data_IF_976403569876
#
_entry.id   IF_976403569876
#
_cell.length_a   1.000
_cell.length_b   1.000
_cell.length_c   1.000
_cell.angle_alpha   90.00
_cell.angle_beta   90.00
_cell.angle_gamma   90.00
#
_symmetry.space_group_name_H-M   'P 1'
#
loop_
_entity.id
_entity.type
_entity.pdbx_description
1 polymer ?
#
# COMPACT_ATOMS: atom_id res chain seq x y z
N UNK A 1 -15.65 5.92 8.53
CA UNK A 1 -15.12 4.98 7.37
C UNK A 1 -16.09 3.46 7.51
N UNK A 2 -15.61 2.77 8.94
CA UNK A 2 -16.19 1.77 9.03
C UNK A 2 -17.99 1.33 9.21
N UNK A 3 -18.50 2.58 9.85
CA UNK A 3 -19.72 2.58 9.65
C UNK A 3 -20.55 3.27 7.89
N UNK A 4 -19.54 3.88 7.33
CA UNK A 4 -19.92 3.72 5.68
C UNK A 4 -19.56 2.51 4.92
N UNK A 5 -18.76 1.49 5.19
CA UNK A 5 -18.42 0.33 4.26
C UNK A 5 -19.91 -0.48 5.13
N UNK A 6 -19.67 -0.47 6.42
CA UNK A 6 -20.92 -1.42 6.91
C UNK A 6 -22.09 -1.49 5.93
N UNK A 7 -22.63 0.13 6.19
CA UNK A 7 -23.93 0.52 5.61
C UNK A 7 -23.95 0.24 3.70
N UNK A 8 -22.95 0.13 3.31
CA UNK A 8 -23.07 0.06 1.91
C UNK A 8 -22.78 -1.77 1.48
N UNK A 9 -22.18 -2.33 2.47
CA UNK A 9 -21.81 -4.15 2.03
C UNK A 9 -22.03 -4.85 4.14
N UNK A 10 -23.27 -4.68 4.62
CA UNK A 10 -23.33 -5.26 5.67
C UNK A 10 -23.03 -6.57 5.86
N UNK A 11 -22.58 -7.33 4.84
CA UNK A 11 -22.30 -8.88 4.93
C UNK A 11 -20.67 -9.15 4.70
N UNK A 12 -20.13 -7.74 4.91
CA UNK A 12 -18.69 -8.22 4.33
C UNK A 12 -18.21 -7.44 5.88
N UNK A 13 -17.78 -8.09 6.82
CA UNK A 13 -16.74 -7.81 8.06
C UNK A 13 -15.38 -6.73 7.74
N UNK A 14 -15.32 -5.63 8.74
CA UNK A 14 -14.27 -5.11 8.52
C UNK A 14 -13.34 -5.16 9.48
N UNK A 15 -11.96 -5.08 9.50
CA UNK A 15 -10.44 -5.05 10.08
C UNK A 15 -10.14 -3.63 10.13
N UNK A 16 -10.18 -3.28 10.79
CA UNK A 16 -9.38 -1.42 10.67
C UNK A 16 -8.40 -1.61 11.73
N UNK A 17 -7.24 -0.88 11.83
CA UNK A 17 -6.22 -0.72 12.73
C UNK A 17 -6.56 -0.14 14.31
N UNK A 18 -7.88 1.43 13.97
CA UNK A 18 -8.42 1.73 15.48
C UNK A 18 -9.05 0.85 16.62
N UNK A 19 -9.62 -0.45 16.00
CA UNK A 19 -10.71 -1.46 16.35
C UNK A 19 -10.24 -2.76 15.72
N UNK A 20 -8.93 -2.97 16.21
CA UNK A 20 -9.24 -4.95 15.02
C UNK A 20 -10.02 -6.28 15.82
N UNK A 21 -10.70 -6.37 15.26
CA UNK A 21 -10.89 -7.77 15.55
C UNK A 21 -10.45 -8.73 16.12
N UNK A 22 -10.89 -9.45 17.16
CA UNK A 22 -10.24 -10.35 17.87
C UNK A 22 -9.70 -11.56 17.13
N UNK A 23 -9.13 -12.44 17.07
CA UNK A 23 -8.62 -13.59 16.01
C UNK A 23 -9.61 -14.75 15.93
N UNK A 24 -10.19 -15.10 16.78
CA UNK A 24 -11.56 -15.89 16.76
C UNK A 24 -12.59 -15.64 16.26
N UNK A 25 -12.63 -14.59 16.13
CA UNK A 25 -13.73 -13.91 15.21
C UNK A 25 -13.53 -13.52 13.59
N UNK A 26 -11.98 -13.85 13.53
CA UNK A 26 -11.50 -13.50 11.84
C UNK A 26 -10.85 -14.22 11.50
N UNK A 27 -10.19 -15.62 11.77
CA UNK A 27 -9.69 -16.87 11.55
C UNK A 27 -10.14 -17.16 10.29
N UNK A 28 -11.63 -16.80 10.12
CA UNK A 28 -12.79 -17.92 8.98
C UNK A 28 -12.89 -16.43 8.18
N UNK A 29 -12.76 -15.61 7.99
CA UNK A 29 -13.03 -14.50 6.91
C UNK A 29 -12.36 -15.01 5.39
N UNK A 30 -12.94 -15.00 4.87
CA UNK A 30 -12.67 -15.00 3.39
C UNK A 30 -12.51 -14.01 2.57
N UNK A 31 -13.72 -13.50 3.48
CA UNK A 31 -14.07 -11.44 2.57
C UNK A 31 -14.12 -10.38 3.39
N UNK A 32 -13.01 -9.84 3.75
CA UNK A 32 -13.85 -8.70 4.24
C UNK A 32 -12.80 -7.14 3.85
N UNK A 33 -13.23 -6.10 4.01
CA UNK A 33 -12.47 -4.62 4.44
C UNK A 33 -11.17 -4.66 5.21
N UNK A 34 -10.24 -3.99 4.49
CA UNK A 34 -9.01 -3.85 5.49
C UNK A 34 -8.59 -2.50 5.35
N UNK A 35 -8.47 -1.41 6.66
CA UNK A 35 -8.73 -0.09 6.80
C UNK A 35 -7.61 -0.08 7.73
N UNK A 36 -6.90 1.27 7.08
CA UNK A 36 -6.30 2.08 7.94
C UNK A 36 -6.58 3.67 7.70
N UNK A 37 -7.33 4.25 8.53
CA UNK A 37 -7.69 5.32 8.69
C UNK A 37 -6.84 6.51 8.69
N UNK A 38 -5.38 6.19 8.99
CA UNK A 38 -4.53 7.09 9.18
C UNK A 38 -3.30 6.56 8.95
N UNK A 39 -2.86 5.99 7.69
CA UNK A 39 -1.38 6.01 7.72
C UNK A 39 -0.28 6.61 7.34
N UNK A 40 0.83 6.63 8.14
CA UNK A 40 1.65 7.80 8.88
C UNK A 40 1.42 9.18 9.75
N UNK A 41 0.93 8.31 10.79
CA UNK A 41 1.08 8.87 12.08
C UNK A 41 1.87 9.71 12.38
N UNK A 42 3.60 9.57 11.88
CA UNK A 42 4.06 10.61 12.09
C UNK A 42 4.65 11.81 10.84
N UNK A 43 3.95 11.47 9.93
CA UNK A 43 3.86 12.58 8.51
C UNK A 43 2.41 13.52 9.28
N UNK A 44 1.49 12.61 9.64
CA UNK A 44 0.46 13.66 10.36
C UNK A 44 1.01 14.40 11.18
N UNK A 45 1.57 14.58 12.39
CA UNK A 45 1.97 14.95 13.61
C UNK A 45 3.10 15.95 12.93
N UNK A 46 3.90 15.92 12.12
CA UNK A 46 5.05 16.65 11.28
C UNK A 46 4.40 17.82 10.59
N UNK A 47 2.96 17.10 10.18
CA UNK A 47 2.18 18.31 9.48
C UNK A 47 2.95 18.48 7.78
N UNK A 48 3.32 17.48 6.97
CA UNK A 48 4.27 17.41 5.96
C UNK A 48 2.86 17.02 4.97
N UNK A 49 2.12 16.30 5.12
CA UNK A 49 1.02 16.44 4.10
C UNK A 49 0.88 14.87 3.52
N UNK A 50 2.15 14.24 4.15
CA UNK A 50 2.22 12.82 3.06
C UNK A 50 1.47 11.87 4.23
N UNK A 51 0.53 11.57 4.71
CA UNK A 51 -0.34 10.50 5.46
C UNK A 51 -1.82 10.43 4.44
N UNK A 52 -2.45 9.06 4.54
CA UNK A 52 -3.09 8.89 3.58
C UNK A 52 -4.22 7.40 4.59
N UNK A 53 -5.20 7.43 4.19
CA UNK A 53 -6.66 6.31 4.13
C UNK A 53 -6.40 5.73 3.23
N UNK A 54 -6.34 4.49 3.87
CA UNK A 54 -6.21 3.19 3.21
C UNK A 54 -7.63 2.48 3.35
N UNK A 55 -8.18 2.10 1.99
CA UNK A 55 -9.00 0.88 2.31
C UNK A 55 -8.44 0.05 1.18
N UNK A 56 -8.73 -1.27 1.25
CA UNK A 56 -8.93 -2.53 0.45
C UNK A 56 -9.87 -3.57 0.48
N UNK A 57 -10.26 -4.43 -0.06
CA UNK A 57 -11.26 -5.37 -0.18
C UNK A 57 -10.17 -6.62 -0.61
N UNK A 58 -10.13 -7.18 0.74
CA UNK A 58 -9.65 -8.90 0.65
C UNK A 58 -10.72 -9.90 0.33
N UNK A 59 -10.09 -10.49 -1.05
CA UNK A 59 -10.78 -11.73 -0.97
C UNK A 59 -10.18 -13.02 -1.19
N UNK A 60 -9.89 -13.86 -0.42
CA UNK A 60 -9.17 -15.28 -0.22
C UNK A 60 -7.42 -14.60 -0.75
N UNK A 61 -7.29 -14.15 0.37
CA UNK A 61 -5.88 -13.46 0.74
C UNK A 61 -5.31 -12.32 0.01
N UNK A 62 -6.25 -12.17 -1.41
CA UNK A 62 -5.80 -11.29 -2.25
C UNK A 62 -6.47 -9.64 -2.07
N UNK A 63 -5.94 -8.75 -2.52
CA UNK A 63 -6.57 -7.68 -2.37
C UNK A 63 -7.16 -7.39 -3.50
N UNK A 64 -8.59 -6.92 -3.93
CA UNK A 64 -9.01 -7.18 -4.93
C UNK A 64 -9.55 -5.71 -5.31
N UNK A 65 -9.49 -4.47 -4.41
CA UNK A 65 -10.01 -3.35 -4.21
C UNK A 65 -8.92 -2.91 -3.60
N UNK A 66 -8.86 -1.30 -3.99
CA UNK A 66 -8.25 -0.52 -3.30
C UNK A 66 -8.11 0.72 -3.59
N UNK A 67 -8.37 1.88 -2.26
CA UNK A 67 -8.44 3.00 -2.14
C UNK A 67 -7.40 3.12 -1.64
N UNK A 68 -6.48 4.57 -2.02
CA UNK A 68 -5.48 5.44 -0.98
C UNK A 68 -5.64 6.70 -1.05
N UNK A 69 -5.88 7.18 -0.53
CA UNK A 69 -6.35 8.74 -0.47
C UNK A 69 -5.35 9.69 0.39
N UNK A 70 -4.54 10.63 -0.01
CA UNK A 70 -3.83 11.68 0.78
C UNK A 70 -4.48 12.84 0.57
N UNK A 71 -5.98 13.51 1.99
CA UNK A 71 -6.28 13.92 2.07
C UNK A 71 -5.80 15.70 1.93
N UNK A 72 -4.80 16.05 2.34
CA UNK A 72 -3.81 17.21 2.05
C UNK A 72 -3.06 17.47 0.83
N UNK A 73 -3.15 16.51 -0.21
CA UNK A 73 -2.63 16.37 -1.13
C UNK A 73 -3.47 16.72 -2.66
N UNK A 74 -4.55 16.18 -1.93
CA UNK A 74 -6.18 16.07 -2.42
C UNK A 74 -5.80 15.36 -3.74
N UNK A 75 -5.49 13.91 -3.36
CA UNK A 75 -4.79 13.18 -4.60
C UNK A 75 -5.42 11.64 -4.09
N UNK A 76 -6.44 11.27 -4.87
CA UNK A 76 -7.11 9.56 -4.99
C UNK A 76 -6.23 8.86 -5.71
N UNK A 77 -6.18 7.72 -5.20
CA UNK A 77 -5.61 6.34 -5.77
C UNK A 77 -6.71 5.37 -5.64
N UNK A 78 -6.84 4.52 -6.74
CA UNK A 78 -7.81 3.54 -6.81
C UNK A 78 -7.57 2.32 -7.51
N UNK A 79 -7.99 1.29 -7.39
CA UNK A 79 -7.55 0.30 -8.06
C UNK A 79 -9.19 -0.51 -8.34
N UNK A 80 -9.16 -0.97 -9.40
CA UNK A 80 -10.78 -2.13 -9.36
C UNK A 80 -10.68 -3.31 -10.86
N UNK A 81 -11.49 -4.10 -10.72
CA UNK A 81 -11.49 -4.73 -12.28
C UNK A 81 -10.12 -4.51 -12.74
N UNK A 82 -9.01 -5.12 -11.84
CA UNK A 82 -7.98 -5.21 -12.62
C UNK A 82 -7.21 -3.70 -13.25
N UNK A 83 -7.72 -2.56 -13.00
CA UNK A 83 -6.99 -1.10 -13.76
C UNK A 83 -6.98 -0.19 -12.31
N UNK A 84 -5.45 0.73 -12.45
CA UNK A 84 -5.63 1.52 -11.55
C UNK A 84 -5.76 2.41 -11.92
N UNK A 85 -6.27 3.89 -11.09
CA UNK A 85 -6.65 5.19 -11.20
C UNK A 85 -6.05 6.09 -10.57
N UNK A 86 -5.88 7.44 -11.12
CA UNK A 86 -5.66 8.33 -10.12
C UNK A 86 -6.41 9.69 -10.51
N UNK A 87 -6.69 10.54 -9.30
CA UNK A 87 -7.81 11.61 -9.05
C UNK A 87 -6.93 12.58 -8.50
N UNK A 88 -6.94 13.80 -9.26
CA UNK A 88 -6.41 15.07 -8.81
C UNK A 88 -7.20 16.20 -9.45
N UNK A 89 -7.52 17.07 -8.53
CA UNK A 89 -8.09 18.48 -9.13
C UNK A 89 -9.30 18.08 -10.09
N UNK A 90 -10.29 16.95 -9.65
CA UNK A 90 -11.18 16.38 -10.44
C UNK A 90 -11.04 15.61 -11.85
N UNK A 91 -9.68 15.76 -11.99
CA UNK A 91 -9.40 14.98 -13.12
C UNK A 91 -8.99 13.51 -12.85
N UNK A 92 -9.76 12.10 -13.07
CA UNK A 92 -9.41 10.99 -13.52
C UNK A 92 -8.70 10.30 -14.53
N UNK A 93 -7.55 9.62 -14.19
CA UNK A 93 -6.63 9.17 -15.44
C UNK A 93 -6.86 7.49 -14.87
N UNK A 94 -6.00 6.59 -16.07
CA UNK A 94 -5.56 5.54 -15.69
C UNK A 94 -3.79 5.56 -15.47
N UNK A 95 -3.59 4.50 -14.50
CA UNK A 95 -2.14 4.67 -14.63
C UNK A 95 -1.65 3.46 -14.66
N UNK A 96 -0.30 3.32 -15.18
CA UNK A 96 0.29 2.15 -15.05
C UNK A 96 1.92 2.37 -14.63
N UNK A 97 2.16 1.00 -14.58
CA UNK A 97 3.72 1.28 -14.31
C UNK A 97 4.27 1.89 -15.64
N UNK A 98 5.59 2.43 -15.35
CA UNK A 98 6.75 2.70 -16.63
C UNK A 98 8.11 2.64 -15.90
N UNK A 99 9.06 1.50 -17.08
CA UNK A 99 10.16 1.95 -16.80
C UNK A 99 11.05 3.31 -16.99
N UNK A 100 11.91 3.32 -16.09
CA UNK A 100 12.92 4.37 -16.20
C UNK A 100 14.58 4.12 -15.97
N UNK A 101 15.34 4.44 -17.03
CA UNK A 101 16.61 4.03 -16.46
C UNK A 101 17.50 5.79 -16.34
N UNK A 102 18.45 5.63 -14.92
CA UNK A 102 18.76 5.17 -14.21
C UNK A 102 17.15 4.93 -12.92
N UNK A 103 16.27 3.88 -12.92
CA UNK A 103 15.50 3.55 -12.22
C UNK A 103 15.46 4.91 -10.84
N UNK A 104 14.34 5.37 -10.55
CA UNK A 104 13.94 5.90 -8.97
C UNK A 104 13.43 4.65 -7.58
N UNK A 105 13.99 4.78 -6.96
CA UNK A 105 14.24 3.91 -6.08
C UNK A 105 13.01 5.12 -5.05
N UNK A 106 11.87 4.53 -4.57
CA UNK A 106 11.35 5.18 -3.88
C UNK A 106 11.47 4.36 -2.14
N UNK A 107 12.09 5.17 -1.29
CA UNK A 107 12.13 5.17 0.16
C UNK A 107 11.51 5.49 1.36
N UNK A 108 11.46 4.95 2.43
CA UNK A 108 10.81 5.82 3.55
C UNK A 108 11.26 7.20 4.22
N UNK A 109 10.69 8.10 4.58
CA UNK A 109 11.04 9.18 4.75
C UNK A 109 11.16 9.54 6.11
N UNK A 110 11.00 8.64 7.05
CA UNK A 110 10.88 8.55 8.52
C UNK A 110 11.45 6.94 9.10
N UNK A 111 11.87 6.15 8.21
CA UNK A 111 12.70 5.01 8.80
C UNK A 111 14.42 5.03 7.94
N UNK A 112 15.19 4.97 8.98
CA UNK A 112 16.57 4.54 8.08
C UNK A 112 17.10 3.37 9.08
N UNK A 113 17.34 2.63 7.74
CA UNK A 113 17.10 0.86 7.81
C UNK A 113 18.59 0.31 7.37
N UNK A 114 19.50 0.28 7.77
CA UNK A 114 20.78 -0.30 7.76
C UNK A 114 20.61 -1.57 6.48
N UNK A 115 19.69 -2.19 6.36
CA UNK A 115 19.50 -3.46 5.24
C UNK A 115 19.34 -2.74 4.39
N UNK A 116 18.25 -1.79 4.13
CA UNK A 116 18.33 -0.90 2.83
C UNK A 116 19.19 -0.27 2.52
N UNK A 117 20.29 0.24 2.78
CA UNK A 117 21.24 0.79 2.69
C UNK A 117 22.13 0.09 2.08
N UNK A 118 22.32 -1.12 2.83
CA UNK A 118 23.06 -2.59 2.29
C UNK A 118 22.76 -2.79 0.77
N UNK A 119 21.63 -2.81 0.55
CA UNK A 119 20.47 -3.18 -0.21
C UNK A 119 20.71 -2.25 -1.62
N UNK A 120 20.61 -0.49 -1.35
CA UNK A 120 20.61 -0.10 -2.13
C UNK A 120 22.07 0.61 -2.86
N UNK A 121 23.36 0.01 -2.04
CA UNK A 121 24.75 -0.12 -2.46
C UNK A 121 25.19 -1.30 -3.42
N UNK A 122 23.98 -2.65 -3.46
CA UNK A 122 24.22 -3.04 -4.47
C UNK A 122 23.23 -3.62 -5.55
N UNK A 123 22.40 -2.20 -5.74
CA UNK A 123 21.31 -2.18 -6.80
C UNK A 123 21.90 -1.47 -8.28
N UNK A 124 23.18 -1.23 -8.15
CA UNK A 124 23.36 -0.20 -9.23
C UNK A 124 23.43 1.26 -9.22
N UNK A 125 23.53 1.28 -10.42
CA UNK A 125 22.94 3.05 -10.88
C UNK A 125 21.66 3.08 -10.50
N UNK A 126 21.26 4.17 -9.63
CA UNK A 126 19.68 4.61 -9.31
C UNK A 126 19.52 5.90 -8.86
N UNK A 127 18.72 6.09 -8.55
CA UNK A 127 17.94 7.71 -7.70
C UNK A 127 17.00 7.21 -7.00
N UNK A 128 16.81 8.06 -5.90
CA UNK A 128 16.44 8.04 -4.62
C UNK A 128 15.39 8.98 -4.30
N UNK A 129 14.14 9.10 -4.00
CA UNK A 129 13.22 9.70 -3.42
C UNK A 129 12.69 9.28 -2.03
N UNK A 130 12.54 9.87 -1.24
CA UNK A 130 11.80 9.86 0.03
C UNK A 130 10.17 10.43 0.14
N UNK A 131 9.01 9.41 0.32
CA UNK A 131 7.83 9.78 0.65
C UNK A 131 7.16 8.55 1.60
N UNK A 132 6.60 9.61 2.79
CA UNK A 132 5.41 9.04 3.73
C UNK A 132 4.25 7.86 3.41
N UNK A 133 3.91 7.08 4.31
CA UNK A 133 2.77 6.29 4.04
C UNK A 133 2.76 5.34 2.85
N UNK A 134 1.22 5.15 2.04
CA UNK A 134 1.24 4.70 0.86
C UNK A 134 1.34 4.93 -0.03
N UNK A 135 1.40 5.87 -0.06
CA UNK A 135 1.59 7.52 -1.35
C UNK A 135 3.40 6.25 -1.90
N UNK A 136 4.07 5.46 -1.32
CA UNK A 136 5.37 4.59 -1.86
C UNK A 136 4.70 4.08 -2.95
N UNK A 137 3.47 2.83 -2.71
CA UNK A 137 3.04 1.95 -3.69
C UNK A 137 2.55 2.99 -4.61
N UNK A 138 1.93 4.32 -4.74
CA UNK A 138 1.16 4.76 -5.30
C UNK A 138 2.10 5.50 -6.41
N UNK A 139 3.80 5.80 -5.99
CA UNK A 139 4.95 6.33 -6.93
C UNK A 139 4.90 5.55 -7.85
N UNK A 140 4.97 4.35 -7.18
CA UNK A 140 5.59 3.09 -8.50
C UNK A 140 4.03 2.53 -9.47
N UNK A 141 3.08 2.67 -8.98
CA UNK A 141 1.72 2.62 -9.46
C UNK A 141 1.70 3.68 -10.98
N UNK A 142 1.77 4.91 -10.43
CA UNK A 142 1.47 5.59 -11.56
C UNK A 142 2.63 6.02 -12.43
N UNK A 143 4.12 4.75 -12.61
CA UNK A 143 5.21 4.95 -13.30
C UNK A 143 6.14 6.11 -13.02
N UNK A 144 6.01 6.99 -11.42
CA UNK A 144 7.22 7.89 -11.19
C UNK A 144 8.22 6.85 -11.02
N UNK A 145 8.21 5.79 -9.99
CA UNK A 145 8.95 5.18 -9.28
C UNK A 145 8.99 3.69 -9.61
N UNK A 146 10.10 2.83 -10.11
CA UNK A 146 10.34 1.82 -10.35
C UNK A 146 10.61 0.58 -9.56
N UNK A 147 10.60 1.29 -8.01
CA UNK A 147 10.98 0.62 -7.25
C UNK A 147 10.53 0.92 -5.91
N UNK A 148 9.81 0.32 -4.73
CA UNK A 148 9.83 0.82 -3.18
C UNK A 148 10.38 -0.90 -2.51
N UNK A 149 11.67 -0.73 -2.18
CA UNK A 149 11.84 -1.93 -1.08
C UNK A 149 11.65 -1.28 0.11
N UNK A 150 11.05 -2.30 1.15
CA UNK A 150 10.65 -2.50 2.78
C UNK A 150 11.44 -3.50 3.33
N UNK A 151 12.60 -3.46 4.39
CA UNK A 151 12.39 -4.10 4.88
C UNK A 151 12.43 -4.47 6.65
N UNK A 152 11.81 -3.19 6.69
CA UNK A 152 11.48 -2.58 8.55
C UNK A 152 9.41 -3.14 8.59
N UNK A 153 9.08 -3.20 9.60
CA UNK A 153 7.94 -3.84 10.06
C UNK A 153 6.95 -2.83 9.35
N UNK A 154 5.72 -3.93 8.71
CA UNK A 154 4.45 -3.12 8.66
C UNK A 154 3.26 -3.97 8.65
N UNK A 155 2.17 -2.97 8.84
CA UNK A 155 1.18 -4.19 9.26
C UNK A 155 0.20 -4.67 7.82
N UNK A 156 -0.74 -5.55 7.79
CA UNK A 156 -1.54 -5.70 6.92
C UNK A 156 -2.08 -4.37 6.35
N UNK A 157 -2.63 -3.60 7.23
CA UNK A 157 -3.40 -2.74 6.59
C UNK A 157 -2.80 -1.13 6.23
N UNK A 158 -1.52 -1.12 6.32
CA UNK A 158 -0.32 -0.10 6.04
C UNK A 158 -0.31 -0.66 4.08
N UNK A 159 -0.51 -1.75 3.83
CA UNK A 159 -0.12 -2.10 2.39
C UNK A 159 -1.17 -2.81 1.57
N UNK A 160 -2.43 -2.90 1.96
CA UNK A 160 -3.38 -3.79 1.37
C UNK A 160 -4.07 -2.94 -0.05
N UNK A 161 -4.20 -1.46 0.66
CA UNK A 161 -4.80 -0.81 -0.78
C UNK A 161 -3.81 -0.58 -1.44
N UNK A 162 -2.56 -0.17 -0.99
CA UNK A 162 -1.16 0.05 -2.05
C UNK A 162 -0.96 -0.99 -2.65
N UNK A 163 -1.65 -1.94 -2.38
CA UNK A 163 -1.22 -3.19 -3.12
C UNK A 163 -1.87 -3.52 -4.27
N UNK A 164 -3.07 -3.34 -4.10
CA UNK A 164 -4.22 -2.87 -4.77
C UNK A 164 -4.04 -2.79 -6.00
N UNK A 165 -3.60 -0.86 -5.77
CA UNK A 165 -3.04 -0.02 -6.87
C UNK A 165 -1.93 -0.97 -7.45
N UNK A 166 -1.06 -1.08 -6.83
CA UNK A 166 0.44 -1.02 -7.64
C UNK A 166 0.12 -2.63 -8.67
N UNK A 167 -0.46 -3.41 -7.98
CA UNK A 167 -0.85 -4.57 -9.04
C UNK A 167 -1.65 -4.20 -9.97
N UNK A 168 -2.94 -3.66 -9.59
CA UNK A 168 -3.50 -3.16 -11.43
C UNK A 168 -3.00 -2.57 -12.00
N UNK A 169 -2.12 -1.64 -11.89
CA UNK A 169 -1.27 -0.35 -12.20
C UNK A 169 0.15 -1.81 -13.33
N UNK A 170 0.36 -2.83 -12.96
CA UNK A 170 1.29 -4.05 -13.65
C UNK A 170 2.46 -4.38 -12.55
N UNK A 171 2.23 -3.36 -11.55
CA UNK A 171 3.32 -3.49 -10.93
C UNK A 171 3.22 -5.16 -9.79
N UNK A 172 4.77 -5.53 -8.92
CA UNK A 172 4.54 -6.82 -8.37
C UNK A 172 4.77 -6.61 -6.93
N UNK A 173 4.37 -7.26 -6.28
CA UNK A 173 4.06 -6.80 -4.79
C UNK A 173 4.80 -8.33 -3.97
N UNK A 174 6.23 -8.24 -3.79
CA UNK A 174 6.86 -9.68 -3.59
C UNK A 174 7.32 -9.43 -2.00
N UNK A 175 7.27 -10.65 -1.20
CA UNK A 175 8.48 -10.95 -0.49
C UNK A 175 9.73 -11.16 -0.69
N UNK A 176 10.68 -10.80 -0.09
CA UNK A 176 12.29 -11.06 -0.09
C UNK A 176 12.24 -12.71 -0.67
N UNK A 177 11.63 -13.90 -0.67
CA UNK A 177 11.69 -14.68 -0.97
C UNK A 177 10.94 -14.60 -2.39
N UNK A 178 10.77 -13.62 -2.77
CA UNK A 178 9.63 -13.80 -4.06
C UNK A 178 7.99 -13.97 -3.99
N UNK A 179 7.60 -14.63 -2.95
CA UNK A 179 5.87 -14.88 -2.99
C UNK A 179 5.30 -13.51 -2.89
N UNK A 180 4.27 -13.37 -3.29
CA UNK A 180 3.10 -12.32 -3.63
C UNK A 180 2.89 -12.14 -1.97
N UNK A 181 2.58 -11.22 -1.34
CA UNK A 181 2.11 -10.62 -0.16
C UNK A 181 1.20 -11.54 0.02
N UNK A 182 0.60 -11.99 0.79
CA UNK A 182 -1.07 -12.45 1.35
C UNK A 182 -1.86 -12.00 2.67
N UNK A 183 -2.95 -11.58 2.20
CA UNK A 183 -3.76 -11.25 3.57
C UNK A 183 -4.97 -12.14 3.91
N UNK A 184 -4.61 -13.38 3.62
CA UNK A 184 -5.14 -14.56 4.56
C UNK A 184 -4.97 -14.05 5.52
N UNK A 185 -6.27 -14.24 6.63
CA UNK A 185 -5.99 -13.95 8.32
C UNK A 185 -5.42 -14.84 8.29
N UNK A 186 -4.13 -14.33 9.59
CA UNK A 186 -3.79 -15.00 10.27
C UNK A 186 -3.28 -14.28 11.63
N UNK A 187 -2.67 -14.53 12.75
CA UNK A 187 -2.92 -14.25 14.14
C UNK A 187 -2.44 -13.04 13.81
N UNK A 188 -0.83 -12.68 13.57
CA UNK A 188 -0.27 -11.38 13.74
C UNK A 188 -0.59 -10.77 12.41
N UNK A 189 -0.85 -9.57 12.58
CA UNK A 189 -1.02 -8.54 11.96
C UNK A 189 0.41 -7.99 10.72
N UNK A 190 1.89 -8.57 11.38
CA UNK A 190 2.75 -7.99 10.83
C UNK A 190 2.64 -8.54 9.46
N UNK A 191 3.39 -7.54 8.41
CA UNK A 191 4.04 -8.43 7.05
C UNK A 191 5.61 -8.75 7.13
N UNK A 192 5.72 -9.81 6.48
CA UNK A 192 7.27 -9.89 5.87
C UNK A 192 8.07 -9.15 5.33
N UNK A 193 9.01 -8.52 5.16
CA UNK A 193 9.75 -7.64 4.59
C UNK A 193 9.35 -7.58 2.78
N UNK A 194 9.41 -6.72 2.28
CA UNK A 194 8.50 -6.99 0.80
C UNK A 194 9.71 -5.84 -0.05
N UNK A 195 8.98 -6.10 -1.45
CA UNK A 195 9.04 -4.98 -2.55
C UNK A 195 8.34 -4.84 -3.45
N UNK A 196 7.93 -3.62 -3.98
CA UNK A 196 7.06 -3.31 -5.03
C UNK A 196 8.00 -2.91 -6.00
N UNK A 197 8.04 -3.63 -7.11
CA UNK A 197 8.89 -3.57 -8.60
C UNK A 197 7.85 -3.68 -9.88
N UNK A 198 8.35 -3.27 -10.86
CA UNK A 198 8.19 -3.22 -11.81
C UNK A 198 8.78 -4.25 -12.96
N UNK A 199 9.85 -4.60 -12.20
CA UNK A 199 10.47 -6.01 -12.78
C UNK A 199 10.38 -7.59 -12.66
#
# INVERSE_FOLDING_TARGET
>A
IVAGLQALTPAIPVLSEEDPAGWEVRQHWQKYWLVDPLDGTKEFIKRNGEFTVNIALIEGGKPVLGVVYAPVLQVLYSADNGKAWKEEGGHKVQIQVQNAHPPLVVVSRSHSDSELEDYLSQLGEHQTTAIGSSLKFCLVAEGKAQLYPRFGPTNIWDTGAGHAVALAAGAHVHDWQGKTLDYTPRESFLNPGFRVSIY
#
